data_IF_621938280138
#
_entry.id   IF_621938280138
#
_cell.length_a   1.000
_cell.length_b   1.000
_cell.length_c   1.000
_cell.angle_alpha   90.00
_cell.angle_beta   90.00
_cell.angle_gamma   90.00
#
_symmetry.space_group_name_H-M   'P 1'
#
loop_
_entity.id
_entity.type
_entity.pdbx_description
1 polymer ?
#
# COMPACT_ATOMS: atom_id res chain seq x y z
N UNK A 1 63.43 19.20 -34.30
CA UNK A 1 63.79 20.57 -33.80
C UNK A 1 63.38 21.62 -34.78
N UNK A 2 62.85 22.41 -33.99
CA UNK A 2 62.42 23.43 -33.90
C UNK A 2 61.83 23.73 -35.69
N UNK A 3 60.31 24.02 -36.25
CA UNK A 3 59.67 25.12 -35.89
C UNK A 3 59.84 26.13 -37.46
N UNK A 4 58.61 26.34 -37.97
CA UNK A 4 58.06 27.63 -38.41
C UNK A 4 58.61 28.18 -39.40
N UNK A 5 58.27 28.92 -40.82
CA UNK A 5 57.46 29.95 -40.98
C UNK A 5 56.64 29.80 -41.99
N UNK A 6 55.58 30.96 -42.62
CA UNK A 6 55.30 31.18 -43.77
C UNK A 6 53.73 32.08 -43.11
N UNK A 7 54.14 33.39 -42.98
CA UNK A 7 53.47 34.51 -43.97
C UNK A 7 52.52 34.22 -44.81
N UNK A 8 51.51 34.78 -45.47
CA UNK A 8 51.11 36.68 -45.18
C UNK A 8 49.78 36.58 -45.89
N UNK A 9 49.12 37.83 -46.25
CA UNK A 9 48.17 38.45 -47.28
C UNK A 9 46.64 38.36 -46.51
N UNK A 10 45.59 39.47 -46.64
CA UNK A 10 45.75 40.76 -47.11
C UNK A 10 44.38 41.50 -46.72
N UNK A 11 44.43 42.71 -46.50
CA UNK A 11 43.61 43.43 -46.13
C UNK A 11 42.61 44.36 -47.25
N UNK A 12 41.21 44.23 -46.60
CA UNK A 12 40.37 44.97 -47.48
C UNK A 12 39.55 45.41 -46.39
N UNK A 13 39.32 46.79 -46.16
CA UNK A 13 37.87 47.43 -45.47
C UNK A 13 36.54 47.12 -46.32
N UNK A 14 35.46 47.02 -45.49
CA UNK A 14 34.69 47.81 -46.68
C UNK A 14 33.30 48.00 -45.15
N UNK A 15 33.08 49.19 -44.69
CA UNK A 15 31.70 48.90 -43.57
C UNK A 15 30.48 48.95 -44.28
N UNK A 16 29.92 47.93 -43.34
CA UNK A 16 28.37 48.04 -43.59
C UNK A 16 27.35 48.19 -42.10
N UNK A 17 26.89 48.93 -41.60
CA UNK A 17 26.11 49.32 -40.24
C UNK A 17 25.30 48.57 -40.54
N UNK A 18 25.11 47.68 -40.05
CA UNK A 18 24.04 46.89 -39.61
C UNK A 18 23.51 47.51 -38.11
N UNK A 19 22.59 48.04 -37.83
CA UNK A 19 22.12 48.94 -36.79
C UNK A 19 21.61 47.79 -35.88
N UNK A 20 21.58 47.25 -34.80
CA UNK A 20 21.88 45.84 -33.78
C UNK A 20 20.22 46.49 -33.61
N UNK A 21 19.48 46.18 -33.98
CA UNK A 21 18.25 46.39 -33.12
C UNK A 21 18.00 45.29 -32.23
N UNK A 22 18.77 45.32 -30.52
CA UNK A 22 18.80 44.82 -29.50
C UNK A 22 17.56 44.56 -29.23
N UNK A 23 16.54 43.88 -29.77
CA UNK A 23 15.31 43.40 -28.97
C UNK A 23 15.51 42.56 -28.15
N UNK A 24 15.46 42.81 -26.77
CA UNK A 24 15.16 42.05 -25.88
C UNK A 24 13.95 40.85 -26.06
N UNK A 25 14.20 40.20 -26.23
CA UNK A 25 13.11 38.54 -26.06
C UNK A 25 13.53 38.28 -25.09
N UNK A 26 12.71 39.08 -24.18
CA UNK A 26 12.16 38.48 -22.81
C UNK A 26 11.19 37.28 -23.02
N UNK A 27 12.12 36.41 -23.20
CA UNK A 27 11.64 35.13 -22.43
C UNK A 27 10.69 35.28 -22.02
N UNK A 28 9.56 35.04 -22.13
CA UNK A 28 8.33 35.09 -20.82
C UNK A 28 8.63 34.05 -20.00
N UNK A 29 9.33 34.51 -18.85
CA UNK A 29 9.29 33.08 -17.96
C UNK A 29 7.43 32.98 -17.54
N UNK A 30 6.99 31.97 -17.81
CA UNK A 30 5.59 31.25 -17.31
C UNK A 30 5.39 31.43 -16.11
N UNK A 31 4.86 32.39 -15.41
CA UNK A 31 4.51 32.31 -13.93
C UNK A 31 4.40 30.66 -13.40
N UNK A 32 5.12 30.61 -12.71
CA UNK A 32 4.92 29.49 -11.95
C UNK A 32 2.83 29.35 -11.18
N UNK A 33 2.49 28.13 -11.43
CA UNK A 33 1.09 28.05 -11.37
C UNK A 33 0.95 28.26 -9.91
N UNK A 34 -0.05 28.72 -9.36
CA UNK A 34 -0.21 28.92 -8.28
C UNK A 34 -2.01 28.67 -7.47
N UNK A 35 -2.26 27.90 -6.71
CA UNK A 35 -3.41 27.78 -5.89
C UNK A 35 -3.74 28.31 -4.98
N UNK A 36 -4.50 28.93 -4.52
CA UNK A 36 -5.10 29.83 -3.60
C UNK A 36 -5.69 28.46 -2.86
N UNK A 37 -5.70 27.84 -1.79
CA UNK A 37 -6.19 26.92 -0.70
C UNK A 37 -6.87 27.27 0.44
N UNK A 38 -7.48 27.00 1.50
CA UNK A 38 -8.30 27.64 2.66
C UNK A 38 -6.89 27.89 3.56
N UNK A 39 -6.24 27.06 3.59
CA UNK A 39 -4.70 26.92 4.42
C UNK A 39 -3.92 27.97 4.11
N UNK A 40 -3.49 28.37 2.43
CA UNK A 40 -3.09 29.65 1.80
C UNK A 40 -2.65 29.77 0.41
N UNK A 41 -1.64 30.04 -0.26
CA UNK A 41 -1.09 30.08 -1.66
C UNK A 41 -0.32 28.82 -2.00
N UNK A 42 -0.35 28.15 -2.62
CA UNK A 42 0.31 26.72 -2.94
C UNK A 42 0.65 26.97 -4.55
N UNK A 43 2.40 27.06 -4.75
CA UNK A 43 3.21 27.25 -5.71
C UNK A 43 3.40 25.50 -6.79
N UNK A 44 2.73 25.78 -7.47
CA UNK A 44 3.29 24.45 -8.31
C UNK A 44 3.72 24.16 -9.16
N UNK A 45 4.13 23.11 -10.73
CA UNK A 45 5.12 22.97 -11.64
C UNK A 45 3.75 22.87 -12.95
N UNK A 46 3.88 23.28 -13.89
CA UNK A 46 3.76 23.05 -14.84
C UNK A 46 4.55 22.04 -15.77
N UNK A 47 4.37 20.40 -16.08
CA UNK A 47 5.24 19.34 -16.41
C UNK A 47 4.38 19.12 -17.98
N UNK A 48 4.59 19.34 -18.96
CA UNK A 48 4.07 19.02 -20.01
C UNK A 48 2.62 19.38 -20.27
N UNK A 49 1.88 18.26 -20.23
CA UNK A 49 0.40 18.81 -20.62
C UNK A 49 -0.65 18.47 -19.21
N UNK A 50 0.43 18.60 -18.20
CA UNK A 50 -0.36 18.98 -16.52
C UNK A 50 0.53 19.61 -15.98
N UNK A 51 -0.20 20.19 -14.74
CA UNK A 51 0.13 21.07 -13.37
C UNK A 51 0.60 19.82 -12.29
N UNK A 52 1.45 20.00 -11.86
CA UNK A 52 1.98 19.47 -10.35
C UNK A 52 2.11 20.43 -9.05
N UNK A 53 1.35 19.62 -8.29
CA UNK A 53 0.88 20.22 -6.46
C UNK A 53 1.83 19.05 -5.88
N UNK A 54 3.08 18.79 -5.49
CA UNK A 54 3.85 18.25 -4.69
C UNK A 54 4.32 18.45 -3.07
N UNK A 55 4.11 17.24 -2.41
CA UNK A 55 4.65 17.66 -0.84
C UNK A 55 3.74 18.49 0.07
N UNK A 56 2.58 18.50 -0.27
CA UNK A 56 1.23 19.39 0.09
C UNK A 56 1.08 18.08 1.45
N UNK A 57 1.24 18.71 2.99
CA UNK A 57 0.87 18.54 4.01
C UNK A 57 -0.65 18.47 4.32
N UNK A 58 -1.21 17.26 4.32
CA UNK A 58 -2.22 17.40 4.68
C UNK A 58 -3.15 16.47 6.28
N UNK A 59 -1.30 16.26 6.93
CA UNK A 59 -1.77 16.58 8.26
C UNK A 59 -0.62 17.27 9.11
N UNK A 60 -0.98 17.19 10.47
CA UNK A 60 0.11 17.47 11.13
C UNK A 60 1.61 16.49 10.97
N UNK A 61 2.59 16.53 11.41
CA UNK A 61 3.48 15.68 11.69
C UNK A 61 3.29 14.92 12.58
N UNK A 62 3.52 13.41 12.21
CA UNK A 62 3.03 12.49 13.29
C UNK A 62 3.95 11.98 14.34
N UNK A 63 5.19 12.90 14.67
CA UNK A 63 5.78 12.83 15.55
C UNK A 63 5.86 12.81 17.10
N UNK A 64 6.64 12.69 17.95
CA UNK A 64 6.54 12.40 19.19
C UNK A 64 5.40 12.05 19.82
N UNK A 65 4.83 13.25 20.39
CA UNK A 65 3.65 12.71 21.25
C UNK A 65 2.24 12.34 20.14
N UNK A 66 2.40 12.87 18.94
CA UNK A 66 1.29 12.50 17.97
C UNK A 66 2.06 10.77 17.31
N UNK A 67 3.04 10.18 17.48
CA UNK A 67 3.47 8.66 17.34
C UNK A 67 2.39 8.36 18.06
N UNK A 68 1.89 6.93 17.16
CA UNK A 68 0.95 5.80 17.49
C UNK A 68 -0.72 6.72 18.00
N UNK A 69 -0.85 7.83 17.27
CA UNK A 69 -2.26 8.94 17.51
C UNK A 69 -2.97 8.43 16.57
N UNK A 70 -4.11 8.88 16.32
CA UNK A 70 -4.90 9.41 14.71
C UNK A 70 -4.41 10.71 14.46
N UNK A 71 -4.24 10.91 13.31
CA UNK A 71 -3.76 12.29 12.23
C UNK A 71 -4.93 13.42 12.87
N UNK A 72 -4.18 14.66 13.27
CA UNK A 72 -4.92 15.81 13.10
C UNK A 72 -4.50 16.61 11.57
N UNK A 73 -5.67 17.04 11.09
CA UNK A 73 -6.01 17.54 10.08
C UNK A 73 -4.71 18.76 10.07
N UNK A 74 -4.28 19.19 8.65
CA UNK A 74 -3.17 20.30 8.81
C UNK A 74 -4.40 21.47 8.60
N UNK A 75 -4.18 22.31 9.85
CA UNK A 75 -5.17 23.76 10.03
C UNK A 75 -3.83 24.90 10.30
N UNK A 76 -2.82 24.37 9.66
CA UNK A 76 -1.77 25.81 9.55
C UNK A 76 -1.91 26.74 8.34
N UNK A 77 -2.18 28.27 8.73
CA UNK A 77 -2.97 29.07 8.08
C UNK A 77 -1.45 30.24 7.74
N UNK A 78 -1.27 30.19 6.54
CA UNK A 78 0.01 30.55 5.75
C UNK A 78 -0.02 32.06 4.87
N UNK A 79 0.96 33.09 4.82
CA UNK A 79 0.23 33.98 4.14
C UNK A 79 1.45 33.91 2.71
N UNK A 80 2.11 33.25 3.18
CA UNK A 80 3.55 33.33 2.12
C UNK A 80 2.93 32.06 0.91
N UNK A 81 3.55 32.20 -0.23
CA UNK A 81 3.47 30.97 -1.04
C UNK A 81 3.81 29.96 -0.81
N UNK A 82 3.56 28.68 -0.41
CA UNK A 82 4.31 27.41 0.04
C UNK A 82 5.11 26.83 -1.60
N UNK A 83 5.87 26.64 -1.42
CA UNK A 83 6.82 25.75 -2.75
C UNK A 83 6.17 24.40 -2.69
N UNK A 84 5.25 24.02 -3.73
CA UNK A 84 5.00 22.37 -3.79
C UNK A 84 5.58 22.34 -5.20
N UNK A 85 7.00 21.94 -5.59
CA UNK A 85 7.42 21.46 -6.72
C UNK A 85 8.41 20.51 -6.35
N UNK A 86 8.38 19.73 -5.45
CA UNK A 86 9.11 18.58 -4.48
C UNK A 86 8.34 17.99 -4.02
N UNK A 87 8.12 16.62 -3.81
CA UNK A 87 7.47 15.49 -3.23
C UNK A 87 8.02 15.28 -2.05
N UNK A 88 7.34 15.34 -1.17
CA UNK A 88 7.55 15.32 -0.02
C UNK A 88 7.99 13.51 0.58
N UNK A 89 8.97 13.72 1.72
CA UNK A 89 9.70 12.96 2.46
C UNK A 89 8.31 11.05 2.63
N UNK A 90 9.09 10.18 2.11
CA UNK A 90 8.35 8.67 1.74
C UNK A 90 8.40 8.42 3.47
N UNK A 91 7.03 7.65 4.06
CA UNK A 91 6.99 7.26 5.28
C UNK A 91 8.21 6.74 5.49
N UNK A 92 8.88 6.70 7.04
CA UNK A 92 9.89 5.68 7.47
C UNK A 92 8.89 3.84 7.39
N UNK A 93 9.43 3.31 6.66
CA UNK A 93 9.45 2.49 6.55
C UNK A 93 10.91 1.27 6.47
N UNK A 94 10.88 -0.31 6.26
CA UNK A 94 11.77 -1.06 6.47
C UNK A 94 11.31 -1.99 4.74
N UNK A 95 12.20 -0.96 4.07
CA UNK A 95 11.50 -1.43 2.50
C UNK A 95 11.97 -2.92 1.94
N UNK A 96 10.89 -3.38 0.91
CA UNK A 96 11.10 -4.56 0.85
C UNK A 96 11.99 -4.46 -0.77
N UNK A 97 12.27 -3.87 -1.61
CA UNK A 97 12.36 -3.26 -2.55
C UNK A 97 13.66 -2.44 -2.61
N UNK A 98 14.33 -2.38 -1.21
CA UNK A 98 15.55 -1.99 -0.67
C UNK A 98 16.76 -2.89 -0.82
N UNK A 99 17.58 -3.11 -1.95
CA UNK A 99 18.40 -4.16 -1.63
C UNK A 99 19.41 -4.35 -0.50
N UNK A 100 20.01 -5.14 0.31
CA UNK A 100 20.77 -5.14 0.96
C UNK A 100 20.39 -5.36 2.54
N UNK A 101 21.12 -5.24 3.75
CA UNK A 101 20.93 -5.57 4.52
C UNK A 101 20.34 -4.35 5.85
N UNK A 102 20.39 -3.14 5.32
CA UNK A 102 19.49 -2.14 5.99
C UNK A 102 18.89 -1.35 4.92
N UNK A 103 17.42 -1.86 5.07
CA UNK A 103 16.51 -1.23 4.23
C UNK A 103 15.57 -0.64 5.12
N UNK A 104 16.16 0.03 5.85
CA UNK A 104 15.30 1.61 6.36
C UNK A 104 15.35 2.50 5.19
N UNK A 105 14.07 3.09 5.15
CA UNK A 105 13.86 4.22 4.44
C UNK A 105 13.18 5.44 4.35
N UNK A 106 13.40 6.50 4.58
CA UNK A 106 11.95 7.82 4.16
C UNK A 106 12.13 8.55 5.80
N UNK A 107 11.16 9.32 6.18
CA UNK A 107 10.54 9.75 7.14
C UNK A 107 9.93 9.88 8.10
N UNK A 108 10.10 9.88 9.50
CA UNK A 108 8.52 10.03 10.04
C UNK A 108 7.52 10.96 9.92
N UNK A 109 8.05 12.64 9.60
CA UNK A 109 7.23 13.09 8.78
C UNK A 109 7.01 13.10 7.84
N UNK A 110 6.21 12.68 7.47
CA UNK A 110 5.15 11.97 5.57
C UNK A 110 4.26 12.38 5.39
N UNK A 111 2.88 12.99 6.24
CA UNK A 111 2.10 13.31 6.00
C UNK A 111 1.62 14.28 4.60
N UNK A 112 2.55 13.91 3.57
CA UNK A 112 2.52 14.89 1.99
C UNK A 112 1.41 14.19 1.01
N UNK A 113 0.55 14.74 0.68
CA UNK A 113 0.27 14.22 -1.18
C UNK A 113 0.14 15.15 -2.10
N UNK A 114 0.35 14.88 -3.26
CA UNK A 114 0.20 15.48 -4.84
C UNK A 114 -0.47 14.92 -5.46
N UNK A 115 -0.91 16.29 -5.98
CA UNK A 115 -2.15 17.33 -6.85
C UNK A 115 -1.79 17.02 -8.38
N UNK A 116 -2.01 16.54 -9.39
CA UNK A 116 -1.88 16.58 -10.54
C UNK A 116 -3.30 16.89 -11.42
N UNK A 117 -3.56 17.75 -11.96
CA UNK A 117 -4.22 18.28 -12.72
C UNK A 117 -4.12 19.08 -13.98
N UNK A 118 -4.96 18.73 -15.06
CA UNK A 118 -5.20 19.45 -16.59
C UNK A 118 -5.77 20.83 -16.68
N UNK A 119 -5.98 21.16 -15.52
CA UNK A 119 -7.23 22.30 -15.47
C UNK A 119 -6.87 23.72 -15.16
N UNK A 120 -5.55 23.96 -15.16
CA UNK A 120 -4.95 25.53 -14.46
C UNK A 120 -4.91 26.24 -15.96
N UNK A 121 -4.95 26.17 -16.92
CA UNK A 121 -4.93 26.80 -17.76
C UNK A 121 -5.72 28.26 -18.00
N UNK A 122 -4.93 29.55 -18.06
CA UNK A 122 -6.05 30.41 -18.14
C UNK A 122 -6.49 31.19 -19.31
N UNK A 123 -7.90 30.67 -19.03
CA UNK A 123 -9.21 30.82 -20.58
C UNK A 123 -10.24 30.02 -20.48
N UNK A 124 -9.95 28.75 -20.01
CA UNK A 124 -10.75 27.76 -19.80
C UNK A 124 -11.11 26.83 -18.87
N UNK A 125 -10.69 27.21 -17.53
CA UNK A 125 -10.59 26.55 -16.47
C UNK A 125 -11.66 25.21 -16.92
N UNK A 126 -11.40 24.02 -17.03
CA UNK A 126 -11.50 22.79 -17.08
C UNK A 126 -12.27 22.05 -15.09
N UNK A 127 -13.82 23.10 -15.13
CA UNK A 127 -14.24 22.53 -13.61
C UNK A 127 -15.04 21.15 -13.43
N UNK A 128 -15.23 20.93 -12.33
CA UNK A 128 -16.07 19.64 -12.13
C UNK A 128 -15.07 18.33 -12.53
N UNK A 129 -13.88 18.40 -12.25
CA UNK A 129 -13.43 16.94 -13.14
C UNK A 129 -13.38 15.91 -12.16
N UNK A 130 -13.34 14.76 -12.60
CA UNK A 130 -13.58 13.90 -11.38
C UNK A 130 -12.13 13.48 -10.91
N UNK A 131 -11.79 13.04 -9.41
CA UNK A 131 -10.80 12.47 -8.53
C UNK A 131 -10.55 11.66 -8.95
N UNK A 132 -8.87 10.92 -9.14
CA UNK A 132 -8.57 9.41 -8.83
C UNK A 132 -7.81 9.59 -7.67
N UNK A 133 -8.26 9.15 -6.47
CA UNK A 133 -7.59 9.16 -5.65
C UNK A 133 -6.88 7.72 -5.32
N UNK A 134 -5.33 7.95 -5.84
CA UNK A 134 -5.13 6.82 -5.39
C UNK A 134 -3.90 6.42 -4.33
N UNK A 135 -4.25 4.97 -3.42
CA UNK A 135 -3.64 4.54 -2.65
C UNK A 135 -2.89 3.32 -2.85
N UNK A 136 -1.66 3.80 -2.59
CA UNK A 136 -0.85 2.86 -2.76
C UNK A 136 -0.21 1.42 -2.44
N UNK A 137 0.02 0.69 -2.87
CA UNK A 137 -0.18 -0.77 -2.01
C UNK A 137 1.26 -0.73 -1.59
N UNK A 138 1.82 -2.09 -0.89
CA UNK A 138 3.52 -2.27 -0.04
C UNK A 138 3.29 -2.86 1.11
N UNK A 139 2.09 -3.74 0.92
CA UNK A 139 1.71 -4.61 2.32
C UNK A 139 1.62 -4.19 4.04
N UNK A 140 1.61 -2.88 3.46
CA UNK A 140 1.49 -2.20 4.75
C UNK A 140 2.34 -1.60 5.50
N UNK A 141 3.92 -2.18 4.71
CA UNK A 141 4.75 -2.08 5.48
C UNK A 141 5.85 -1.04 4.82
N UNK A 142 5.94 -1.15 3.57
CA UNK A 142 6.37 -0.23 2.27
C UNK A 142 5.57 0.93 1.34
N UNK A 143 6.14 1.38 -0.14
CA UNK A 143 5.87 1.92 -1.06
C UNK A 143 5.50 3.34 -0.28
N UNK A 144 4.62 4.47 -1.23
CA UNK A 144 5.14 5.64 -1.28
C UNK A 144 3.90 5.90 -2.12
N UNK A 145 3.83 7.48 -2.50
CA UNK A 145 2.56 8.56 -3.37
C UNK A 145 3.46 8.59 -4.15
N UNK A 146 4.70 9.02 -3.59
CA UNK A 146 5.86 9.46 -5.05
C UNK A 146 6.38 8.76 -5.74
N UNK A 147 5.75 7.19 -6.13
CA UNK A 147 6.50 6.01 -6.77
C UNK A 147 5.56 6.28 -8.25
N UNK A 148 4.55 6.58 -8.18
CA UNK A 148 3.84 6.65 -9.33
C UNK A 148 3.70 7.78 -10.08
N UNK A 149 3.56 7.25 -11.73
CA UNK A 149 4.04 8.56 -12.08
C UNK A 149 2.56 9.22 -13.08
N UNK A 150 2.06 10.52 -13.16
CA UNK A 150 0.47 10.60 -13.77
C UNK A 150 0.15 11.03 -15.05
N UNK A 151 1.78 10.26 -15.68
CA UNK A 151 1.51 10.82 -17.13
C UNK A 151 0.51 9.63 -18.17
N UNK A 152 0.37 8.66 -17.92
CA UNK A 152 -0.64 8.00 -18.35
C UNK A 152 -2.58 8.08 -18.20
N UNK A 153 -2.33 8.46 -17.07
CA UNK A 153 -3.82 8.97 -16.38
C UNK A 153 -4.24 10.47 -16.73
N UNK A 154 -3.17 11.05 -16.77
CA UNK A 154 -3.47 12.41 -17.39
C UNK A 154 -3.63 12.68 -18.99
N UNK A 155 -3.55 11.34 -19.61
CA UNK A 155 -3.75 12.01 -21.07
C UNK A 155 -5.67 12.73 -21.33
N UNK A 156 -6.49 12.35 -20.33
CA UNK A 156 -7.84 13.01 -19.99
C UNK A 156 -7.86 13.82 -19.35
N UNK A 157 -8.85 14.71 -19.47
CA UNK A 157 -9.19 15.61 -17.92
C UNK A 157 -9.72 14.52 -16.96
N UNK A 158 -8.56 14.94 -16.16
CA UNK A 158 -8.98 14.10 -14.45
C UNK A 158 -7.86 14.86 -13.67
N UNK A 159 -8.40 14.70 -12.38
CA UNK A 159 -7.49 15.13 -11.50
C UNK A 159 -6.63 13.77 -10.86
N UNK A 160 -5.80 13.64 -10.38
CA UNK A 160 -5.34 12.67 -9.76
C UNK A 160 -4.09 12.92 -8.37
N UNK A 161 -4.70 12.32 -7.48
CA UNK A 161 -4.10 12.65 -6.22
C UNK A 161 -3.28 11.00 -6.16
N UNK A 162 -1.85 11.37 -5.34
CA UNK A 162 -1.35 10.45 -4.97
C UNK A 162 -1.21 11.07 -3.15
N UNK A 163 -0.91 9.77 -2.42
CA UNK A 163 -0.16 10.61 -0.70
C UNK A 163 0.20 9.60 -0.33
N UNK A 164 1.06 9.83 1.03
CA UNK A 164 1.85 8.97 1.85
C UNK A 164 0.78 8.75 3.15
N UNK A 165 1.22 7.78 3.91
CA UNK A 165 -0.07 7.51 4.75
C UNK A 165 0.71 6.25 6.16
N UNK A 166 1.16 6.94 7.04
CA UNK A 166 1.87 6.01 8.01
C UNK A 166 1.93 4.34 7.70
N UNK A 167 3.51 3.68 7.87
CA UNK A 167 3.73 2.50 7.26
C UNK A 167 4.59 1.71 8.34
N UNK A 168 4.03 0.35 8.37
CA UNK A 168 4.61 -0.45 9.29
C UNK A 168 4.45 -0.26 10.67
N UNK A 169 5.15 -0.23 11.72
CA UNK A 169 5.15 -0.25 13.13
C UNK A 169 4.81 1.10 13.11
N UNK A 170 4.84 2.10 12.85
CA UNK A 170 4.15 3.52 13.12
C UNK A 170 2.94 3.59 12.30
N UNK A 171 2.50 3.58 11.86
CA UNK A 171 0.97 3.06 11.04
C UNK A 171 0.55 1.97 11.61
N UNK A 172 0.59 1.04 12.37
CA UNK A 172 -0.07 -0.41 12.43
C UNK A 172 0.37 -0.73 13.63
N UNK A 173 0.90 -0.50 14.66
CA UNK A 173 1.37 -0.87 15.98
C UNK A 173 -0.04 -1.02 16.45
N UNK A 174 -0.33 -2.04 17.12
CA UNK A 174 -1.49 -2.20 17.91
C UNK A 174 -1.34 -2.50 19.70
N UNK A 175 -2.31 -2.12 20.44
CA UNK A 175 -1.85 -2.95 21.73
C UNK A 175 -3.47 -3.68 22.00
N UNK A 176 -4.08 -3.76 20.83
CA UNK A 176 -5.63 -3.97 21.02
C UNK A 176 -6.25 -3.69 22.14
N UNK A 177 -6.01 -2.81 22.97
CA UNK A 177 -6.84 -2.15 23.69
C UNK A 177 -6.79 -0.49 23.54
N UNK A 178 -7.61 0.18 24.38
CA UNK A 178 -7.95 1.56 24.26
C UNK A 178 -6.39 2.85 24.27
N UNK A 179 -5.26 2.16 24.58
CA UNK A 179 -4.08 3.05 24.31
C UNK A 179 -3.90 3.16 22.90
N UNK A 180 -3.57 2.08 22.33
CA UNK A 180 -2.73 2.20 21.25
C UNK A 180 -3.59 1.43 19.98
N UNK A 181 -4.91 1.71 19.51
CA UNK A 181 -6.25 0.98 19.08
C UNK A 181 -5.63 0.09 17.84
N UNK A 182 -4.47 0.89 16.82
CA UNK A 182 -4.17 0.80 15.78
C UNK A 182 -4.87 1.68 14.44
N UNK A 183 -4.08 1.09 13.50
CA UNK A 183 -5.12 1.43 11.66
C UNK A 183 -4.64 3.02 11.85
N UNK A 184 -3.65 3.42 12.40
CA UNK A 184 -3.25 5.01 12.11
C UNK A 184 -3.26 5.09 10.45
N UNK A 185 -2.45 3.93 9.66
CA UNK A 185 -2.01 4.00 8.31
C UNK A 185 -3.57 4.25 7.40
N UNK A 186 -4.36 3.56 8.06
CA UNK A 186 -5.88 3.71 7.64
C UNK A 186 -6.31 5.37 8.22
N UNK A 187 -6.59 5.43 9.07
CA UNK A 187 -6.87 6.77 9.54
C UNK A 187 -6.45 8.09 8.83
N UNK A 188 -4.89 7.80 8.94
CA UNK A 188 -4.06 9.01 7.65
C UNK A 188 -4.94 8.87 6.51
N UNK A 189 -5.19 8.08 5.67
CA UNK A 189 -6.04 7.40 4.29
C UNK A 189 -6.96 8.74 4.16
N UNK A 190 -7.75 8.51 5.49
CA UNK A 190 -9.22 9.22 5.81
C UNK A 190 -8.78 11.03 5.68
N UNK A 191 -7.97 11.12 6.89
CA UNK A 191 -7.48 12.79 6.52
C UNK A 191 -7.25 13.07 5.35
N UNK A 192 -6.20 12.50 4.37
CA UNK A 192 -5.92 12.94 3.16
C UNK A 192 -7.55 12.82 2.14
N UNK A 193 -7.89 11.86 2.20
CA UNK A 193 -9.78 11.89 1.94
C UNK A 193 -10.53 12.94 2.14
N UNK A 194 -10.18 13.93 3.78
CA UNK A 194 -11.13 14.90 3.64
C UNK A 194 -10.62 16.49 3.55
N UNK A 195 -9.24 16.25 3.51
CA UNK A 195 -8.32 17.12 2.60
C UNK A 195 -8.48 17.04 1.33
N UNK A 196 -8.90 16.35 0.75
CA UNK A 196 -9.01 16.38 -0.94
C UNK A 196 -10.25 16.79 -0.67
N UNK A 197 -11.42 16.36 -0.48
CA UNK A 197 -12.95 16.62 -0.53
C UNK A 197 -13.47 18.02 -0.20
N UNK A 198 -12.59 18.59 0.83
CA UNK A 198 -11.96 19.98 1.24
C UNK A 198 -11.85 21.09 0.36
N UNK A 199 -10.71 20.76 -0.46
CA UNK A 199 -9.56 21.64 -1.40
C UNK A 199 -9.81 20.94 -2.53
N UNK A 200 -10.12 20.37 -3.25
CA UNK A 200 -10.29 19.48 -4.68
C UNK A 200 -10.58 20.47 -5.66
N UNK A 201 -11.91 21.27 -5.38
CA UNK A 201 -12.39 22.46 -6.43
C UNK A 201 -11.22 23.54 -6.73
N UNK A 202 -10.13 23.84 -5.89
CA UNK A 202 -9.34 24.72 -6.21
C UNK A 202 -8.59 24.00 -7.28
N UNK A 203 -8.04 23.13 -7.14
CA UNK A 203 -7.64 22.47 -8.57
C UNK A 203 -8.31 21.98 -9.90
N UNK A 204 -9.61 22.50 -9.56
CA UNK A 204 -10.70 22.08 -10.73
C UNK A 204 -11.46 21.01 -10.65
N UNK A 205 -11.58 19.97 -9.75
CA UNK A 205 -11.95 19.26 -9.00
C UNK A 205 -13.56 18.84 -8.72
N UNK A 206 -14.49 18.15 -9.07
CA UNK A 206 -15.80 18.25 -8.24
C UNK A 206 -15.27 17.30 -6.67
N UNK A 207 -15.73 18.15 -5.76
CA UNK A 207 -15.47 17.14 -4.30
C UNK A 207 -16.53 16.22 -3.91
N UNK A 208 -17.60 15.67 -4.94
CA UNK A 208 -18.38 14.79 -5.12
C UNK A 208 -18.03 13.80 -6.05
N UNK A 209 -16.70 13.91 -7.17
CA UNK A 209 -16.62 12.97 -7.58
C UNK A 209 -15.12 12.72 -7.94
N UNK A 210 -15.40 12.10 -6.30
CA UNK A 210 -14.15 11.25 -6.37
C UNK A 210 -13.74 9.18 -6.46
N UNK A 211 -13.11 9.16 -6.91
CA UNK A 211 -13.12 7.44 -7.39
C UNK A 211 -11.66 7.33 -6.57
N UNK A 212 -12.21 6.17 -5.60
CA UNK A 212 -10.96 5.61 -4.41
C UNK A 212 -10.00 4.13 -5.87
N UNK A 213 -8.67 4.81 -6.09
CA UNK A 213 -8.15 3.36 -6.34
C UNK A 213 -6.86 2.95 -5.56
N UNK A 214 -6.69 1.75 -5.63
CA UNK A 214 -5.77 0.95 -5.12
C UNK A 214 -5.39 -0.37 -5.93
N UNK A 215 -4.06 -0.28 -5.60
CA UNK A 215 -2.95 -1.75 -5.64
C UNK A 215 -2.60 -2.32 -4.43
N UNK A 216 -2.91 -3.91 -4.42
CA UNK A 216 -2.04 -4.66 -3.55
C UNK A 216 -2.64 -3.87 -1.80
N UNK A 217 -2.13 -3.77 -0.86
CA UNK A 217 -2.42 -3.26 -0.20
C UNK A 217 -3.53 -1.54 -0.02
N UNK A 218 -3.59 -1.69 -0.98
CA UNK A 218 -3.76 0.01 -1.45
C UNK A 218 -5.25 -0.61 -2.09
N UNK A 219 -5.64 -1.58 -3.00
CA UNK A 219 -6.78 -2.51 -3.02
C UNK A 219 -7.33 -2.53 -1.62
N UNK A 220 -6.72 -3.26 -1.00
CA UNK A 220 -7.25 -3.51 0.02
C UNK A 220 -7.79 -2.30 1.30
N UNK A 221 -6.90 -1.42 0.86
CA UNK A 221 -7.50 0.05 1.86
C UNK A 221 -9.10 0.32 1.08
N UNK A 222 -8.74 0.37 -0.11
CA UNK A 222 -10.28 0.58 -1.20
C UNK A 222 -11.21 0.49 -0.51
N UNK A 223 -11.08 -1.50 -0.57
CA UNK A 223 -12.22 -2.31 0.31
C UNK A 223 -12.52 -1.84 1.98
N UNK A 224 -11.62 -1.69 2.27
CA UNK A 224 -11.29 -1.15 4.20
C UNK A 224 -12.13 0.42 4.29
N UNK A 225 -12.25 1.19 2.72
CA UNK A 225 -12.85 2.34 2.82
C UNK A 225 -14.44 1.87 3.10
N UNK A 226 -14.77 1.02 2.20
CA UNK A 226 -16.37 0.21 1.85
C UNK A 226 -16.49 0.36 3.62
N UNK A 227 -16.16 0.05 4.38
CA UNK A 227 -16.35 -1.12 5.55
C UNK A 227 -16.35 -0.43 6.61
N UNK A 228 -15.43 0.64 6.71
CA UNK A 228 -15.65 1.88 7.23
C UNK A 228 -16.39 2.84 7.47
N UNK A 229 -17.04 3.16 9.06
CA UNK A 229 -17.92 4.62 9.25
C UNK A 229 -17.13 5.96 9.17
N UNK A 230 -15.72 5.85 9.06
CA UNK A 230 -14.99 6.90 8.84
C UNK A 230 -15.35 7.25 7.28
N UNK A 231 -15.33 7.11 6.50
CA UNK A 231 -14.97 7.17 5.16
C UNK A 231 -16.13 7.36 4.49
N UNK A 232 -17.73 7.41 5.36
CA UNK A 232 -19.04 6.98 4.13
C UNK A 232 -19.07 8.61 3.75
N UNK A 233 -19.58 8.73 2.68
CA UNK A 233 -19.75 9.96 2.15
C UNK A 233 -18.60 10.68 1.75
N UNK A 234 -17.21 10.47 1.73
CA UNK A 234 -16.36 10.93 1.13
C UNK A 234 -15.98 10.58 -0.23
N UNK A 235 -16.60 9.43 -0.38
CA UNK A 235 -15.85 9.18 -2.31
C UNK A 235 -17.21 8.78 -2.97
N UNK A 236 -17.44 8.29 -4.18
CA UNK A 236 -18.74 8.02 -4.76
C UNK A 236 -18.29 6.83 -5.70
N UNK A 237 -16.93 6.08 -5.86
CA UNK A 237 -16.89 4.95 -6.64
C UNK A 237 -15.24 4.30 -6.00
N UNK A 238 -14.98 2.92 -6.50
CA UNK A 238 -13.80 2.46 -6.20
C UNK A 238 -13.12 1.63 -6.89
N UNK A 239 -11.95 1.27 -7.01
CA UNK A 239 -11.14 -0.04 -8.02
C UNK A 239 -10.09 -0.38 -6.94
N UNK A 240 -10.56 -1.94 -6.91
CA UNK A 240 -9.54 -2.21 -6.19
C UNK A 240 -8.54 -3.57 -7.04
N UNK A 241 -7.40 -3.20 -7.45
CA UNK A 241 -6.75 -3.86 -8.21
C UNK A 241 -5.69 -5.17 -6.92
N UNK A 242 -5.70 -6.29 -6.80
CA UNK A 242 -5.68 -7.41 -6.63
C UNK A 242 -4.91 -6.99 -5.35
N UNK A 243 -6.45 -7.01 -4.34
CA UNK A 243 -6.07 -6.53 -2.95
C UNK A 243 -7.63 -6.60 -2.49
N UNK A 244 -7.99 -7.08 -1.18
CA UNK A 244 -9.44 -6.81 -0.50
C UNK A 244 -9.08 -6.78 0.55
N UNK A 245 -9.94 -6.41 1.90
CA UNK A 245 -10.31 -6.59 3.32
C UNK A 245 -10.30 -7.90 3.42
N UNK A 246 -10.28 -9.08 2.82
CA UNK A 246 -10.74 -10.13 3.08
C UNK A 246 -9.46 -10.57 2.38
N UNK A 247 -8.51 -10.37 2.10
CA UNK A 247 -6.80 -11.11 1.66
C UNK A 247 -6.43 -11.81 3.00
N UNK A 248 -5.73 -12.52 3.54
CA UNK A 248 -5.11 -13.20 4.68
C UNK A 248 -4.41 -12.31 4.95
N UNK A 249 -3.52 -11.53 4.79
CA UNK A 249 -2.11 -10.74 4.65
C UNK A 249 -2.66 -9.46 5.64
N UNK A 250 -4.36 -9.00 4.93
CA UNK A 250 -5.12 -8.24 5.72
C UNK A 250 -5.01 -7.93 7.09
N UNK A 251 -5.55 -8.50 7.86
CA UNK A 251 -5.54 -8.61 9.64
C UNK A 251 -4.67 -8.80 9.86
N UNK A 252 -4.09 -7.77 10.99
CA UNK A 252 -2.87 -8.68 11.64
C UNK A 252 -3.26 -9.61 13.22
N UNK A 253 -2.60 -10.78 13.25
CA UNK A 253 -2.50 -11.69 14.32
C UNK A 253 -1.74 -10.81 15.67
N UNK A 254 -2.05 -11.67 16.45
CA UNK A 254 -1.07 -10.91 18.25
C UNK A 254 -0.53 -9.86 18.04
N UNK A 255 -1.40 -8.71 17.57
CA UNK A 255 -0.83 -7.12 17.26
C UNK A 255 -0.21 -6.50 18.70
N UNK A 256 -1.29 -7.09 19.76
CA UNK A 256 -0.03 -6.54 21.28
C UNK A 256 0.86 -7.25 21.57
N UNK A 257 1.07 -8.57 21.25
CA UNK A 257 2.42 -9.40 21.44
C UNK A 257 3.51 -8.87 20.70
N UNK A 258 3.23 -8.71 19.10
CA UNK A 258 4.34 -7.94 18.10
C UNK A 258 4.82 -6.39 18.44
N UNK A 259 3.77 -5.58 19.39
CA UNK A 259 4.28 -4.80 20.38
C UNK A 259 4.92 -4.72 21.13
N UNK A 260 4.87 -5.42 22.32
CA UNK A 260 5.94 -5.95 23.42
C UNK A 260 6.89 -6.28 22.52
N UNK A 261 7.04 -7.23 21.66
CA UNK A 261 8.23 -7.44 21.02
C UNK A 261 9.50 -6.24 20.66
N UNK A 262 8.80 -5.32 19.63
CA UNK A 262 9.19 -4.58 19.41
C UNK A 262 9.72 -3.48 20.27
N UNK A 263 8.91 -3.66 21.27
CA UNK A 263 9.04 -2.57 22.47
C UNK A 263 10.16 -2.95 23.32
N UNK A 264 10.56 -4.45 23.42
CA UNK A 264 11.58 -5.08 24.09
C UNK A 264 12.72 -4.66 22.94
N UNK A 265 13.12 -5.00 21.89
CA UNK A 265 13.95 -5.06 21.13
C UNK A 265 14.74 -3.23 20.91
N UNK A 266 13.83 -2.71 21.37
CA UNK A 266 13.99 -0.87 21.53
C UNK A 266 14.34 -0.79 22.36
N UNK A 267 14.55 -1.60 23.69
CA UNK A 267 15.64 -1.56 25.11
C UNK A 267 14.56 -0.75 26.02
N UNK A 268 12.95 -0.64 25.47
CA UNK A 268 12.03 -0.73 26.71
C UNK A 268 11.90 -1.73 27.91
N UNK A 269 12.35 -0.94 28.84
CA UNK A 269 12.11 -2.27 30.33
C UNK A 269 10.69 -3.53 30.38
N UNK A 270 11.43 -4.27 31.12
CA UNK A 270 10.35 -5.25 31.11
C UNK A 270 8.88 -4.67 32.24
N UNK A 271 9.28 -4.55 32.88
CA UNK A 271 8.31 -3.54 34.03
C UNK A 271 6.98 -2.64 33.11
N UNK A 272 7.68 -2.27 32.14
CA UNK A 272 6.45 -0.95 31.06
C UNK A 272 5.86 -1.98 30.54
N UNK A 273 6.30 -3.16 29.74
CA UNK A 273 5.79 -3.71 29.29
C UNK A 273 4.54 -4.41 29.57
N UNK A 274 4.38 -4.66 30.86
CA UNK A 274 3.30 -4.81 31.47
C UNK A 274 2.05 -4.05 31.39
N UNK A 275 1.83 -2.90 31.13
CA UNK A 275 1.35 -1.82 31.01
C UNK A 275 1.39 -0.95 29.20
N UNK A 276 0.43 -0.94 28.52
CA UNK A 276 0.17 -0.60 27.71
C UNK A 276 0.65 0.90 27.20
N UNK A 277 0.07 1.87 27.96
CA UNK A 277 0.49 3.44 28.46
C UNK A 277 2.17 3.15 28.57
N UNK A 278 2.29 2.55 29.73
CA UNK A 278 4.09 2.83 29.80
C UNK A 278 4.98 2.27 29.02
N UNK A 279 4.60 1.25 28.03
CA UNK A 279 5.58 0.78 26.74
C UNK A 279 5.38 1.96 25.85
N UNK A 280 3.84 2.50 25.53
CA UNK A 280 3.91 3.23 24.38
C UNK A 280 4.37 4.74 24.65
N UNK A 281 4.70 5.12 26.13
CA UNK A 281 5.52 6.25 26.37
C UNK A 281 7.05 5.74 26.48
N UNK A 282 7.65 4.84 26.77
CA UNK A 282 8.78 4.70 25.97
C UNK A 282 9.01 4.48 24.63
N UNK A 283 7.93 3.73 24.05
CA UNK A 283 7.75 3.81 22.29
C UNK A 283 8.39 5.49 21.79
N UNK A 284 7.77 6.28 22.52
CA UNK A 284 7.96 7.39 21.86
C UNK A 284 9.10 8.37 22.08
N UNK A 285 9.58 7.74 23.13
CA UNK A 285 11.47 8.34 23.80
C UNK A 285 12.06 7.62 22.94
N UNK A 286 12.06 6.68 22.02
CA UNK A 286 12.80 5.93 21.13
C UNK A 286 12.75 6.72 19.99
N UNK A 287 14.29 6.14 18.76
CA UNK A 287 14.23 6.98 17.49
C UNK A 287 13.45 5.57 16.39
N UNK A 288 12.00 6.73 15.83
CA UNK A 288 11.12 6.19 15.04
C UNK A 288 12.15 4.80 14.44
N UNK A 289 13.27 5.38 13.73
CA UNK A 289 14.27 4.44 13.44
C UNK A 289 14.65 3.14 13.51
N UNK A 290 14.76 3.41 14.96
CA UNK A 290 15.20 2.18 15.98
C UNK A 290 13.62 1.48 16.02
N UNK A 291 12.93 1.50 15.96
CA UNK A 291 11.73 0.63 16.20
C UNK A 291 10.88 0.30 14.60
N UNK A 292 11.61 1.20 13.68
CA UNK A 292 11.54 0.32 12.31
C UNK A 292 12.30 -1.06 12.28
N UNK A 293 13.67 -0.69 12.33
CA UNK A 293 14.45 -1.80 12.56
C UNK A 293 14.14 -2.78 13.11
N UNK A 294 13.05 -2.83 14.24
CA UNK A 294 12.66 -3.92 14.51
C UNK A 294 11.57 -4.89 13.38
N UNK A 295 11.41 -4.49 12.42
CA UNK A 295 10.49 -5.43 11.42
C UNK A 295 11.30 -6.45 10.95
N UNK A 296 12.62 -6.58 11.02
CA UNK A 296 13.13 -8.09 10.51
C UNK A 296 12.93 -9.12 11.40
N UNK A 297 12.49 -8.75 12.44
CA UNK A 297 12.44 -9.82 13.70
C UNK A 297 11.10 -10.09 13.81
N UNK A 298 10.47 -9.95 13.09
CA UNK A 298 8.76 -10.10 12.95
C UNK A 298 8.66 -10.75 11.58
N UNK A 299 9.99 -10.80 10.97
CA UNK A 299 10.25 -11.84 9.12
C UNK A 299 10.52 -13.19 9.53
N UNK A 300 10.19 -14.37 9.33
CA UNK A 300 10.24 -15.64 9.69
C UNK A 300 11.19 -16.22 8.57
N UNK A 301 10.92 -15.60 7.18
CA UNK A 301 11.67 -16.26 6.15
C UNK A 301 11.73 -15.31 4.89
N UNK A 302 13.08 -14.87 4.74
CA UNK A 302 13.10 -13.85 3.49
C UNK A 302 12.50 -12.60 4.02
N UNK A 303 11.28 -11.96 3.15
CA UNK A 303 10.55 -11.23 3.49
C UNK A 303 9.30 -11.59 4.25
N UNK A 304 9.01 -12.64 4.69
CA UNK A 304 7.66 -13.16 4.97
C UNK A 304 7.59 -13.62 6.71
N UNK A 305 6.76 -13.43 7.23
CA UNK A 305 5.12 -12.97 6.37
C UNK A 305 5.50 -11.39 5.96
N UNK A 306 4.92 -10.66 4.86
CA UNK A 306 5.11 -10.12 4.16
C UNK A 306 4.45 -8.42 4.89
N UNK A 307 3.65 -8.65 5.64
CA UNK A 307 2.83 -8.29 6.34
C UNK A 307 2.60 -8.48 7.94
N UNK A 308 3.54 -8.33 8.50
CA UNK A 308 3.41 -8.69 9.57
C UNK A 308 2.75 -7.59 10.87
N UNK A 309 2.84 -6.73 10.25
CA UNK A 309 1.70 -5.81 11.23
C UNK A 309 0.87 -5.24 10.13
N UNK A 310 -0.36 -4.77 10.60
CA UNK A 310 -1.76 -4.41 9.65
C UNK A 310 -2.94 -4.02 10.40
N UNK A 311 -3.85 -4.83 9.47
CA UNK A 311 -5.16 -4.19 10.52
C UNK A 311 -5.83 -4.77 11.19
N UNK A 312 -6.18 -4.32 12.03
CA UNK A 312 -7.11 -4.96 13.53
C UNK A 312 -8.48 -4.16 13.52
N UNK A 313 -9.04 -4.57 14.44
CA UNK A 313 -11.17 -4.69 14.86
C UNK A 313 -10.35 -3.82 16.23
N UNK A 314 -10.89 -2.28 15.96
CA UNK A 314 -10.67 -1.50 17.09
C UNK A 314 -12.04 -1.05 17.81
N UNK A 315 -12.01 -1.16 18.79
CA UNK A 315 -13.10 -1.09 19.95
C UNK A 315 -13.17 0.10 19.81
N UNK A 316 -14.33 0.98 20.04
CA UNK A 316 -15.30 1.90 20.52
C UNK A 316 -14.88 2.45 21.65
N UNK A 317 -14.57 3.49 22.17
CA UNK A 317 -14.16 4.13 23.50
C UNK A 317 -13.77 5.18 23.34
N UNK A 318 -13.60 5.70 24.68
CA UNK A 318 -13.33 7.33 25.12
C UNK A 318 -12.06 7.70 24.17
N UNK A 319 -10.97 7.12 23.84
CA UNK A 319 -10.02 7.87 23.38
C UNK A 319 -10.56 7.56 21.79
N UNK A 320 -11.01 5.96 21.41
CA UNK A 320 -11.37 5.99 20.08
C UNK A 320 -12.83 6.28 20.09
N UNK A 321 -13.10 7.12 19.86
CA UNK A 321 -14.82 7.32 19.22
C UNK A 321 -15.36 7.44 18.40
N UNK A 322 -14.28 6.81 17.06
CA UNK A 322 -15.28 6.94 15.85
C UNK A 322 -13.88 5.42 15.33
N UNK A 323 -13.91 4.47 15.88
CA UNK A 323 -13.19 2.85 15.08
C UNK A 323 -12.91 2.92 13.72
N UNK A 324 -11.84 2.70 13.24
CA UNK A 324 -11.79 2.99 11.30
C UNK A 324 -12.17 1.69 11.15
N UNK A 325 -12.41 0.31 12.20
CA UNK A 325 -12.64 -1.13 11.46
C UNK A 325 -13.40 -1.24 13.00
N UNK A 326 -14.39 -1.85 13.06
CA UNK A 326 -15.55 -1.45 14.28
C UNK A 326 -15.87 -3.17 14.47
N UNK A 327 -15.36 -4.26 13.29
CA UNK A 327 -15.58 -5.89 13.48
C UNK A 327 -15.18 -6.47 12.11
N UNK A 328 -14.75 -7.35 12.27
CA UNK A 328 -14.16 -7.83 11.09
C UNK A 328 -14.75 -7.92 9.57
N UNK A 329 -14.10 -7.99 8.79
CA UNK A 329 -14.67 -7.11 7.49
C UNK A 329 -15.59 -8.23 6.69
N UNK A 330 -14.87 -9.70 7.17
CA UNK A 330 -16.21 -10.68 6.80
C UNK A 330 -17.54 -10.53 7.30
N UNK A 331 -17.77 -9.83 8.52
CA UNK A 331 -18.88 -10.01 9.38
C UNK A 331 -19.46 -8.59 8.97
N UNK A 332 -18.99 -7.55 8.99
CA UNK A 332 -19.48 -6.45 8.29
C UNK A 332 -19.94 -6.17 6.60
N UNK A 333 -19.36 -7.61 6.09
CA UNK A 333 -20.03 -7.73 4.71
C UNK A 333 -21.34 -8.45 4.88
N UNK A 334 -21.17 -9.22 5.58
CA UNK A 334 -22.01 -10.37 5.80
C UNK A 334 -23.74 -9.80 6.16
N UNK A 335 -23.25 -8.80 7.04
CA UNK A 335 -24.11 -7.28 7.80
C UNK A 335 -24.66 -6.67 6.73
N UNK A 336 -24.24 -6.80 5.55
CA UNK A 336 -24.42 -5.50 4.57
C UNK A 336 -23.77 -4.16 5.28
N UNK A 337 -22.90 -3.65 6.38
CA UNK A 337 -22.49 -2.45 6.94
C UNK A 337 -21.47 -1.86 5.88
N UNK A 338 -21.77 -1.96 4.60
CA UNK A 338 -20.84 -1.21 3.88
C UNK A 338 -21.47 0.30 3.42
N UNK A 339 -21.04 0.65 2.62
CA UNK A 339 -20.87 1.89 1.43
C UNK A 339 -21.74 1.35 0.29
N UNK A 340 -22.61 1.93 -0.27
CA UNK A 340 -23.43 1.23 -1.15
C UNK A 340 -23.15 2.09 -2.46
N UNK A 341 -21.78 1.87 -3.14
CA UNK A 341 -21.60 2.63 -4.51
C UNK A 341 -20.75 1.83 -5.16
N UNK A 342 -20.56 2.11 -6.72
CA UNK A 342 -19.80 0.82 -6.95
C UNK A 342 -18.62 0.48 -6.92
N UNK A 343 -18.12 -0.75 -7.24
CA UNK A 343 -17.15 -1.06 -6.86
C UNK A 343 -16.31 -1.80 -8.19
N UNK A 344 -15.36 -1.84 -8.40
CA UNK A 344 -14.38 -2.56 -9.39
C UNK A 344 -13.45 -3.52 -8.43
N UNK A 345 -13.45 -5.06 -8.64
CA UNK A 345 -12.67 -5.72 -7.80
C UNK A 345 -11.78 -6.33 -9.28
N UNK A 346 -10.42 -6.30 -9.30
CA UNK A 346 -9.91 -7.29 -10.36
C UNK A 346 -8.36 -8.27 -9.92
N UNK A 347 -7.88 -8.94 -10.53
CA UNK A 347 -6.88 -9.79 -9.98
C UNK A 347 -5.81 -10.14 -11.41
N UNK A 348 -4.64 -10.54 -11.50
CA UNK A 348 -3.92 -10.87 -12.39
C UNK A 348 -3.78 -12.29 -12.27
N UNK A 349 -3.78 -12.75 -13.49
CA UNK A 349 -3.42 -14.65 -13.98
C UNK A 349 -2.12 -15.12 -12.58
N UNK A 350 -1.23 -14.33 -12.87
CA UNK A 350 -0.02 -14.34 -11.91
C UNK A 350 0.14 -13.93 -10.56
N UNK A 351 -0.98 -13.76 -9.96
CA UNK A 351 -0.78 -12.99 -8.38
C UNK A 351 0.29 -13.72 -7.58
N UNK A 352 0.12 -15.35 -7.40
CA UNK A 352 0.86 -15.77 -6.46
C UNK A 352 3.06 -16.05 -6.95
N UNK A 353 3.06 -14.83 -7.99
CA UNK A 353 4.39 -14.50 -8.13
C UNK A 353 4.80 -13.65 -7.20
N UNK A 354 3.81 -12.51 -6.71
CA UNK A 354 3.97 -12.46 -5.07
C UNK A 354 3.51 -13.05 -4.29
N UNK A 355 4.72 -13.69 -3.19
CA UNK A 355 6.06 -13.48 -3.27
C UNK A 355 6.71 -14.64 -3.92
N UNK A 356 6.10 -15.56 -4.47
CA UNK A 356 6.41 -16.70 -4.84
C UNK A 356 7.64 -16.93 -6.12
N UNK A 357 7.95 -15.64 -7.02
CA UNK A 357 9.55 -15.36 -7.53
C UNK A 357 10.29 -15.46 -7.05
N UNK A 358 10.20 -14.23 -5.69
CA UNK A 358 11.62 -14.34 -4.81
C UNK A 358 12.04 -16.03 -4.33
N UNK A 359 11.16 -16.82 -3.90
CA UNK A 359 11.26 -18.28 -3.63
C UNK A 359 12.21 -18.66 -5.03
N UNK A 360 11.59 -18.97 -6.10
CA UNK A 360 11.92 -19.24 -7.28
C UNK A 360 13.19 -18.49 -7.97
N UNK A 361 13.58 -17.61 -7.03
CA UNK A 361 14.95 -16.68 -7.84
C UNK A 361 16.49 -17.42 -7.26
N UNK A 362 16.30 -17.99 -6.40
CA UNK A 362 17.56 -19.23 -6.06
C UNK A 362 16.99 -20.32 -5.12
N UNK A 363 17.73 -21.18 -5.60
CA UNK A 363 17.61 -22.57 -5.40
C UNK A 363 17.88 -23.37 -4.44
N UNK A 364 18.42 -22.35 -3.33
CA UNK A 364 19.51 -22.64 -1.78
C UNK A 364 18.05 -22.23 -0.98
N UNK A 365 16.69 -20.66 -1.62
CA UNK A 365 15.53 -20.84 -1.08
C UNK A 365 14.74 -22.05 -0.72
N UNK A 366 14.78 -22.22 -2.26
CA UNK A 366 13.58 -23.42 -2.24
C UNK A 366 13.91 -24.63 -1.83
N UNK A 367 15.32 -25.10 -1.73
CA UNK A 367 15.95 -26.02 -1.04
C UNK A 367 15.71 -25.91 1.08
N UNK A 368 15.62 -24.92 1.20
CA UNK A 368 15.30 -24.67 2.50
C UNK A 368 14.07 -24.05 3.14
N UNK A 369 13.02 -23.93 1.93
CA UNK A 369 11.70 -24.42 2.14
C UNK A 369 11.30 -25.41 2.04
N UNK A 370 11.60 -26.68 1.27
CA UNK A 370 11.44 -27.69 1.33
C UNK A 370 12.00 -28.60 2.63
N UNK A 371 12.79 -28.22 3.02
CA UNK A 371 13.53 -28.81 3.92
C UNK A 371 13.09 -28.20 5.85
N UNK A 372 12.59 -26.91 5.17
CA UNK A 372 11.82 -26.72 6.65
C UNK A 372 10.12 -26.09 6.24
N UNK A 373 9.29 -27.03 5.73
CA UNK A 373 8.15 -26.54 4.75
C UNK A 373 7.50 -26.53 6.09
N UNK A 374 6.94 -27.53 6.79
CA UNK A 374 6.36 -27.10 8.14
C UNK A 374 6.38 -26.05 8.66
N UNK A 375 7.97 -25.29 9.53
CA UNK A 375 8.08 -24.59 10.06
C UNK A 375 7.78 -22.75 9.43
N UNK A 376 8.03 -22.97 7.77
CA UNK A 376 8.29 -21.72 6.92
C UNK A 376 6.52 -21.48 6.69
N UNK A 377 6.00 -22.59 6.23
CA UNK A 377 4.56 -22.38 5.58
C UNK A 377 3.46 -21.40 5.95
N UNK A 378 3.36 -21.78 7.68
CA UNK A 378 2.32 -21.16 8.10
C UNK A 378 2.99 -19.44 8.22
N UNK A 379 4.40 -18.87 8.44
CA UNK A 379 4.57 -17.40 7.48
C UNK A 379 4.30 -17.12 6.29
N UNK A 380 4.77 -18.31 5.54
CA UNK A 380 4.84 -17.73 4.30
C UNK A 380 3.57 -17.42 3.80
N UNK A 381 2.26 -18.27 4.18
CA UNK A 381 0.90 -18.09 3.81
C UNK A 381 0.35 -17.10 4.68
N UNK A 382 1.12 -16.75 6.00
CA UNK A 382 0.24 -15.97 7.04
C UNK A 382 -0.44 -16.03 7.52
N UNK A 383 -1.00 -17.19 8.10
CA UNK A 383 -1.78 -18.28 8.93
C UNK A 383 -1.10 -18.65 10.27
N UNK A 384 -0.11 -18.05 10.38
CA UNK A 384 0.52 -18.88 11.70
C UNK A 384 0.09 -18.70 13.24
N UNK A 385 -1.03 -17.54 13.38
CA UNK A 385 -1.83 -17.48 15.10
C UNK A 385 -3.09 -17.69 14.59
N UNK A 386 -3.55 -18.31 13.70
CA UNK A 386 -5.55 -18.64 13.90
C UNK A 386 -5.33 -19.76 15.16
N UNK A 387 -3.84 -20.28 15.36
CA UNK A 387 -4.35 -21.35 17.36
C UNK A 387 -5.59 -22.51 16.30
N UNK A 388 -6.37 -22.35 15.43
CA UNK A 388 -7.15 -23.15 14.59
C UNK A 388 -6.49 -24.27 13.89
N UNK A 389 -6.57 -25.53 14.12
CA UNK A 389 -6.40 -25.86 12.89
C UNK A 389 -6.47 -25.85 11.84
N UNK A 390 -5.37 -26.05 10.63
CA UNK A 390 -6.34 -25.16 9.12
C UNK A 390 -7.51 -25.87 8.76
N UNK A 391 -8.32 -25.43 8.26
CA UNK A 391 -9.70 -25.83 7.53
C UNK A 391 -10.03 -25.44 6.40
N UNK A 392 -10.66 -26.29 5.98
CA UNK A 392 -10.67 -26.57 4.10
C UNK A 392 -12.48 -26.52 4.24
N UNK A 393 -13.25 -25.92 4.14
CA UNK A 393 -14.75 -25.83 4.43
C UNK A 393 -14.85 -26.46 5.98
N UNK A 394 -15.61 -27.39 5.76
CA UNK A 394 -16.21 -28.20 7.35
C UNK A 394 -15.11 -28.93 8.01
N UNK A 395 -13.78 -29.33 7.12
CA UNK A 395 -12.84 -29.94 7.53
C UNK A 395 -11.62 -29.32 7.77
N UNK A 396 -11.17 -29.96 9.03
CA UNK A 396 -9.50 -30.13 9.68
C UNK A 396 -8.96 -30.65 9.09
N UNK A 397 -8.19 -29.78 8.23
CA UNK A 397 -7.05 -30.14 7.46
C UNK A 397 -5.71 -30.44 8.54
N UNK A 398 -4.82 -31.98 8.31
CA UNK A 398 -3.95 -32.37 9.57
C UNK A 398 -2.81 -31.64 9.69
N UNK A 399 -2.80 -30.96 10.79
CA UNK A 399 -1.51 -30.54 11.47
C UNK A 399 -0.75 -31.51 11.15
N UNK A 400 0.73 -31.01 10.18
CA UNK A 400 1.96 -32.54 10.06
C UNK A 400 2.56 -32.48 11.42
N UNK A 401 2.63 -33.05 12.20
CA UNK A 401 2.84 -33.07 13.42
C UNK A 401 4.13 -33.95 13.79
N UNK A 402 3.92 -34.63 12.38
CA UNK A 402 5.13 -36.29 12.34
C UNK A 402 5.93 -35.83 11.25
N UNK A 403 7.18 -35.71 11.51
CA UNK A 403 7.88 -35.76 10.33
C UNK A 403 8.41 -37.17 10.02
N UNK A 404 7.99 -37.74 8.81
CA UNK A 404 8.08 -38.74 8.24
C UNK A 404 6.65 -39.77 7.63
N UNK A 405 5.62 -38.96 8.06
CA UNK A 405 4.21 -39.15 7.27
C UNK A 405 3.46 -38.17 6.80
N UNK A 406 3.01 -38.27 5.28
CA UNK A 406 2.67 -36.93 4.99
C UNK A 406 0.96 -37.68 4.91
N UNK A 407 -0.02 -36.70 5.58
CA UNK A 407 -1.38 -36.46 5.64
C UNK A 407 -2.08 -35.80 4.66
N UNK A 408 -2.70 -36.45 4.00
CA UNK A 408 -3.69 -35.43 2.94
C UNK A 408 -4.84 -35.41 2.37
N UNK A 409 -5.64 -34.51 2.02
CA UNK A 409 -6.71 -34.63 1.82
C UNK A 409 -6.87 -35.12 0.42
N UNK A 410 -7.44 -36.36 0.26
CA UNK A 410 -7.94 -36.77 -1.34
C UNK A 410 -9.39 -36.57 -2.01
N UNK A 411 -9.58 -35.71 -2.42
CA UNK A 411 -10.94 -35.14 -3.35
C UNK A 411 -11.25 -35.10 -4.38
N UNK A 412 -11.75 -36.73 -4.75
CA UNK A 412 -12.39 -36.79 -5.70
C UNK A 412 -13.16 -35.70 -7.11
N UNK A 413 -14.06 -35.10 -6.21
CA UNK A 413 -15.18 -34.18 -6.98
C UNK A 413 -15.10 -33.29 -6.12
N UNK A 414 -15.03 -31.71 -6.60
CA UNK A 414 -14.71 -30.81 -6.23
C UNK A 414 -16.34 -30.33 -5.68
N UNK A 415 -17.38 -30.91 -6.45
CA UNK A 415 -19.03 -30.50 -6.44
C UNK A 415 -19.55 -31.62 -5.47
N UNK A 416 -18.74 -32.52 -4.79
CA UNK A 416 -19.77 -33.61 -4.09
C UNK A 416 -19.29 -33.10 -2.15
N UNK A 417 -20.48 -32.64 -1.95
CA UNK A 417 -20.13 -32.56 -0.25
C UNK A 417 -19.89 -33.78 0.09
N UNK A 418 -18.97 -34.15 1.12
CA UNK A 418 -18.59 -35.50 1.63
C UNK A 418 -17.28 -36.39 0.69
N UNK A 419 -17.03 -35.98 -0.43
CA UNK A 419 -16.27 -37.21 -1.27
C UNK A 419 -14.68 -36.75 -0.82
N UNK A 420 -14.33 -35.96 0.03
CA UNK A 420 -13.19 -35.80 0.34
C UNK A 420 -12.82 -36.94 1.59
N UNK A 421 -11.50 -37.78 1.35
CA UNK A 421 -11.04 -38.70 2.58
C UNK A 421 -9.66 -38.14 2.73
N UNK A 422 -8.98 -38.22 4.14
CA UNK A 422 -8.05 -37.67 4.38
C UNK A 422 -7.19 -39.49 4.15
N UNK A 423 -5.79 -39.38 3.82
CA UNK A 423 -5.23 -40.44 3.43
C UNK A 423 -3.84 -40.09 4.08
N UNK A 424 -3.24 -41.03 4.67
CA UNK A 424 -1.95 -41.09 5.40
C UNK A 424 -0.53 -41.93 3.97
N UNK A 425 -0.12 -41.33 3.74
CA UNK A 425 1.41 -41.71 3.35
C UNK A 425 2.11 -42.44 4.01
N UNK A 426 3.04 -43.10 4.05
CA UNK A 426 4.31 -43.36 4.79
C UNK A 426 5.25 -43.63 4.12
N UNK A 427 6.25 -43.33 4.28
CA UNK A 427 7.53 -43.01 3.93
C UNK A 427 7.75 -42.93 2.65
N UNK A 428 7.06 -41.75 2.00
CA UNK A 428 7.36 -40.57 0.75
C UNK A 428 8.04 -39.77 1.11
N UNK A 429 9.72 -39.65 0.45
CA UNK A 429 9.80 -38.31 0.36
C UNK A 429 9.06 -37.61 -0.86
N UNK A 430 8.65 -36.42 -0.86
CA UNK A 430 7.45 -35.21 -1.04
C UNK A 430 7.61 -35.74 -2.94
N UNK A 431 8.78 -35.71 -3.28
CA UNK A 431 9.44 -35.79 -4.95
C UNK A 431 8.55 -37.11 -5.15
N UNK A 432 8.83 -38.21 -4.61
CA UNK A 432 7.87 -39.71 -5.13
C UNK A 432 6.58 -39.67 -4.91
N UNK A 433 5.65 -38.82 -3.80
CA UNK A 433 4.39 -38.81 -3.96
C UNK A 433 3.59 -38.05 -5.40
N UNK A 434 4.33 -36.98 -5.62
CA UNK A 434 4.12 -35.53 -6.64
C UNK A 434 4.13 -36.76 -7.87
N UNK A 435 4.94 -37.58 -7.98
CA UNK A 435 4.96 -38.28 -9.67
C UNK A 435 3.95 -39.29 -9.41
N UNK A 436 3.20 -39.74 -8.71
CA UNK A 436 2.11 -40.36 -8.53
C UNK A 436 0.87 -39.55 -8.77
N UNK A 437 0.68 -38.37 -8.51
CA UNK A 437 -0.37 -37.40 -8.91
C UNK A 437 -0.87 -37.48 -10.36
N UNK A 438 -2.00 -38.01 -11.45
CA UNK A 438 -2.33 -36.99 -12.36
C UNK A 438 -2.95 -36.08 -12.66
N UNK A 439 -2.16 -35.12 -12.70
CA UNK A 439 -3.19 -33.85 -13.24
C UNK A 439 -3.23 -33.56 -14.40
N UNK A 440 -3.54 -34.71 -15.26
CA UNK A 440 -4.06 -34.68 -16.69
C UNK A 440 -5.66 -34.83 -16.80
N UNK A 441 -6.35 -35.43 -15.77
CA UNK A 441 -7.80 -35.45 -15.67
C UNK A 441 -8.41 -34.08 -16.36
N UNK A 442 -9.26 -34.73 -17.62
CA UNK A 442 -9.98 -33.58 -18.18
C UNK A 442 -11.13 -32.70 -17.39
N UNK A 443 -11.59 -32.20 -17.01
CA UNK A 443 -12.87 -31.80 -16.23
C UNK A 443 -13.96 -32.84 -16.40
N UNK A 444 -14.79 -32.75 -15.85
CA UNK A 444 -15.88 -33.69 -15.73
C UNK A 444 -16.74 -33.48 -16.61
N UNK A 445 -16.56 -33.53 -18.06
CA UNK A 445 -17.44 -33.26 -19.11
C UNK A 445 -18.64 -33.75 -18.75
N UNK A 446 -19.87 -32.45 -18.51
CA UNK A 446 -21.23 -32.12 -18.22
C UNK A 446 -21.84 -33.62 -19.54
N UNK A 447 -22.26 -34.36 -18.67
CA UNK A 447 -23.01 -35.85 -19.40
C UNK A 447 -23.97 -34.90 -19.60
N UNK A 448 -24.08 -34.40 -21.16
CA UNK A 448 -25.55 -33.84 -22.18
C UNK A 448 -26.39 -35.49 -21.54
N UNK A 449 -27.48 -34.68 -21.45
CA UNK A 449 -28.71 -36.22 -21.71
C UNK A 449 -28.62 -36.27 -22.98
N UNK A 450 -28.07 -37.74 -23.63
CA UNK A 450 -28.84 -37.81 -24.81
C UNK A 450 -30.22 -38.84 -25.01
N UNK A 451 -30.95 -37.96 -25.91
CA UNK A 451 -32.23 -38.39 -26.32
C UNK A 451 -31.96 -39.78 -26.70
N UNK A 452 -33.29 -40.41 -26.94
CA UNK A 452 -33.15 -41.93 -27.23
C UNK A 452 -33.18 -42.06 -28.41
N UNK A 453 -32.60 -42.98 -29.11
CA UNK A 453 -32.58 -43.42 -30.57
C UNK A 453 -32.65 -42.24 -31.85
N UNK A 454 -32.63 -42.60 -33.24
CA UNK A 454 -32.40 -43.97 -33.85
C UNK A 454 -31.84 -43.27 -35.43
N UNK A 455 -31.21 -44.51 -35.86
CA UNK A 455 -30.14 -44.28 -37.24
C UNK A 455 -30.51 -43.40 -38.08
N UNK A 456 -29.74 -43.23 -39.02
CA UNK A 456 -28.78 -43.53 -40.06
C UNK A 456 -27.47 -42.65 -40.67
#
# INVERSE_FOLDING_TARGET
MMMVQHRKFYSWQLALAVTLFCGTLAAATEQPPVVHTENGPIVGEKRGNYYAFEGIPYAKPPTGERRFAAPELNDERWSEPRNATTIGPYCLQWSHTIPGKDKLFGAEDCLYMNIYTTSLDGGQRQTGLSTLFYIHGGAFMFGGGGLFSPNHVLRKPKIMVTFNYRLGPLGFLSTEDDIVPGNFGLKDQVAALQWVRKNIHHFGGDPERITLVGFSAGGASVHLHYLSPMSRGLFQNGIAHSGTALNPWVMAEDSARKARQIARGVGCPEDRLSSSQAMVECLRDRPAEDIVRQVPFLLDYLYNPFSPLGVVVEKQSKVNRRPFLADHPAVLSRKGKLTKVPLVLSVTQGEGLYPGAEFVSNLDYLADIDARWHDLLPSILDYKSAGQEPKYGNYLLPVQNITGQLRYMEVKDVACDGCASAKTGYGVSDEQFWDTLDFNDEPPRKVAQRPAHTEL
#
